data_IF_644145483359
#
_entry.id   IF_644145483359
#
_cell.length_a   1.000
_cell.length_b   1.000
_cell.length_c   1.000
_cell.angle_alpha   90.00
_cell.angle_beta   90.00
_cell.angle_gamma   90.00
#
_symmetry.space_group_name_H-M   'P 1'
#
loop_
_entity.id
_entity.type
_entity.pdbx_description
1 polymer ?
#
# COMPACT_ATOMS: atom_id res chain seq x y z
N UNK A 1 10.29 -1.04 -9.12
CA UNK A 1 10.47 -0.13 -7.89
C UNK A 1 9.43 -0.67 -7.05
N UNK A 2 9.80 -1.18 -5.57
CA UNK A 2 8.38 -1.70 -4.80
C UNK A 2 8.88 -0.91 -3.58
N UNK A 3 7.81 0.14 -3.66
CA UNK A 3 7.83 1.10 -2.30
C UNK A 3 6.56 1.13 -1.50
N UNK A 4 6.77 1.69 -0.30
CA UNK A 4 5.28 1.48 0.93
C UNK A 4 5.84 2.90 0.96
N UNK A 5 4.85 4.17 1.25
CA UNK A 5 4.78 5.27 1.40
C UNK A 5 3.34 4.90 3.21
N UNK A 6 4.11 5.48 4.00
CA UNK A 6 3.66 5.31 5.10
C UNK A 6 3.71 6.87 5.85
N UNK A 7 2.28 6.70 6.29
CA UNK A 7 2.42 8.39 6.99
C UNK A 7 0.33 8.47 7.27
N UNK A 8 0.17 9.33 8.29
CA UNK A 8 -1.69 9.76 8.40
C UNK A 8 -1.93 10.81 7.46
N UNK A 9 -3.19 10.80 7.64
CA UNK A 9 -4.31 11.51 6.34
C UNK A 9 -3.52 12.99 6.20
N UNK A 10 -3.68 13.12 5.18
CA UNK A 10 -3.19 14.63 4.96
C UNK A 10 -1.61 14.56 5.01
N UNK A 11 -0.68 13.31 5.31
CA UNK A 11 0.53 13.70 4.74
C UNK A 11 1.61 13.77 3.46
N UNK A 12 0.89 13.97 2.68
CA UNK A 12 1.23 13.32 0.92
C UNK A 12 1.23 12.43 0.12
N UNK A 13 0.91 11.48 1.14
CA UNK A 13 1.08 9.95 0.21
C UNK A 13 0.89 9.90 -0.86
N UNK A 14 -0.11 10.40 -1.69
CA UNK A 14 -1.44 10.33 -2.45
C UNK A 14 -0.47 11.22 -3.15
N UNK A 15 0.03 12.17 -3.36
CA UNK A 15 0.35 13.34 -3.84
C UNK A 15 2.31 12.77 -4.14
N UNK A 16 2.92 12.07 -3.54
CA UNK A 16 3.85 11.29 -3.73
C UNK A 16 3.18 10.25 -4.96
N UNK A 17 2.61 8.96 -4.66
CA UNK A 17 2.75 8.03 -5.57
C UNK A 17 2.36 8.33 -7.05
N UNK A 18 1.10 9.48 -7.32
CA UNK A 18 1.19 10.30 -8.06
C UNK A 18 2.39 10.62 -9.53
N UNK A 19 2.89 11.39 -8.26
CA UNK A 19 4.67 11.78 -8.82
C UNK A 19 5.37 10.86 -9.77
N UNK A 20 5.28 9.85 -8.55
CA UNK A 20 6.22 8.47 -8.67
C UNK A 20 5.42 7.45 -10.23
N UNK A 21 4.58 7.54 -10.02
CA UNK A 21 3.65 7.04 -11.33
C UNK A 21 3.75 7.82 -12.49
N UNK A 22 3.86 9.35 -12.78
CA UNK A 22 4.03 10.01 -13.48
C UNK A 22 5.45 9.58 -14.66
N UNK A 23 6.42 9.30 -13.71
CA UNK A 23 7.87 8.85 -14.13
C UNK A 23 7.82 7.51 -14.69
N UNK A 24 7.20 6.48 -14.21
CA UNK A 24 7.49 5.16 -14.79
C UNK A 24 5.77 4.34 -14.52
N UNK A 25 5.56 3.73 -15.27
CA UNK A 25 4.31 2.24 -15.11
C UNK A 25 4.80 2.17 -13.81
N UNK A 26 3.99 1.74 -12.43
CA UNK A 26 3.58 1.34 -11.57
C UNK A 26 2.08 1.02 -11.38
N UNK A 27 1.91 0.12 -10.56
CA UNK A 27 0.71 -0.31 -9.82
C UNK A 27 0.64 0.54 -8.62
N UNK A 28 -0.35 1.09 -8.18
CA UNK A 28 -0.43 1.79 -7.41
C UNK A 28 -1.49 0.71 -6.38
N UNK A 29 -1.94 0.62 -5.05
CA UNK A 29 -2.35 -0.22 -3.82
C UNK A 29 -2.77 0.89 -2.49
N UNK A 30 -3.88 1.68 -2.05
CA UNK A 30 -4.14 2.01 -0.87
C UNK A 30 -4.50 1.00 -0.40
N UNK A 31 -3.72 0.90 0.69
CA UNK A 31 -4.75 -0.21 2.38
C UNK A 31 -5.93 0.42 2.21
N UNK A 32 -6.49 1.24 2.28
CA UNK A 32 -7.68 1.86 2.04
C UNK A 32 -8.91 0.72 1.32
N UNK A 33 -8.36 0.08 0.47
CA UNK A 33 -9.22 -0.57 -1.01
C UNK A 33 -8.72 -2.10 -0.41
N UNK A 34 -8.26 -2.54 0.93
CA UNK A 34 -7.97 -3.93 1.78
C UNK A 34 -8.80 -3.92 2.85
N UNK A 35 -8.58 -2.88 3.58
CA UNK A 35 -8.71 -2.09 5.22
C UNK A 35 -10.50 -2.70 5.55
N UNK A 36 -11.03 -2.26 4.26
CA UNK A 36 -12.66 -2.08 4.67
C UNK A 36 -13.45 -3.05 3.91
N UNK A 37 -14.81 -3.48 3.99
CA UNK A 37 -15.77 -4.12 3.52
C UNK A 37 -16.64 -3.33 2.66
N UNK A 38 -17.24 -3.05 2.00
CA UNK A 38 -18.46 -2.52 1.25
C UNK A 38 -19.00 -1.03 2.13
N UNK A 39 -18.30 -1.04 3.79
CA UNK A 39 -19.12 0.10 4.63
C UNK A 39 -17.49 0.30 5.15
N UNK A 40 -18.02 0.56 6.63
CA UNK A 40 -16.55 1.46 7.49
C UNK A 40 -15.70 0.23 8.47
N UNK A 41 -16.71 -1.31 8.38
CA UNK A 41 -16.21 -2.17 8.79
C UNK A 41 -15.15 -2.57 8.32
N UNK A 42 -13.69 -2.60 9.55
CA UNK A 42 -12.60 -3.63 9.22
C UNK A 42 -12.62 -4.69 8.75
N UNK A 43 -12.35 -5.15 7.87
CA UNK A 43 -11.68 -6.39 7.67
C UNK A 43 -11.07 -7.66 8.53
N UNK A 44 -11.40 -8.97 8.51
CA UNK A 44 -10.51 -9.54 9.16
C UNK A 44 -8.88 -9.42 8.66
N UNK A 45 -7.66 -9.01 9.76
CA UNK A 45 -6.43 -8.39 9.03
C UNK A 45 -5.78 -9.36 8.14
N UNK A 46 -6.10 -11.12 7.84
CA UNK A 46 -5.80 -11.54 7.50
C UNK A 46 -6.24 -11.69 5.86
N UNK A 47 -7.26 -11.52 5.65
CA UNK A 47 -7.74 -10.64 4.58
C UNK A 47 -7.51 -10.15 3.54
N UNK A 48 -6.71 -8.83 4.39
CA UNK A 48 -6.28 -7.82 4.20
C UNK A 48 -4.77 -8.07 3.44
N UNK A 49 -4.05 -8.60 4.73
CA UNK A 49 -2.81 -9.29 4.04
C UNK A 49 -2.60 -9.72 3.02
N UNK A 50 -3.59 -10.99 3.14
CA UNK A 50 -3.66 -11.76 1.83
C UNK A 50 -4.05 -11.28 0.17
N UNK A 51 -4.96 -10.43 0.28
CA UNK A 51 -5.08 -9.20 -0.94
C UNK A 51 -3.49 -8.54 -1.04
N UNK A 52 -3.09 -7.85 -0.32
CA UNK A 52 -1.69 -7.53 -0.45
C UNK A 52 -0.70 -8.35 -1.26
N UNK A 53 -0.77 -9.34 -0.70
CA UNK A 53 0.31 -10.55 -1.24
C UNK A 53 -0.24 -10.53 -2.43
N UNK A 54 -1.46 -10.28 -2.89
CA UNK A 54 -2.05 -11.07 -4.46
C UNK A 54 -1.04 -9.49 -5.03
N UNK A 55 -1.49 -8.84 -4.69
CA UNK A 55 -1.27 -7.64 -5.47
C UNK A 55 0.36 -7.44 -5.58
N UNK A 56 1.55 -7.75 -4.71
CA UNK A 56 2.63 -7.74 -4.77
C UNK A 56 3.02 -8.86 -5.61
N UNK A 57 2.69 -10.37 -5.73
CA UNK A 57 2.78 -11.02 -5.99
C UNK A 57 2.29 -10.97 -8.23
N UNK A 58 1.22 -10.21 -8.30
CA UNK A 58 0.73 -9.81 -9.40
C UNK A 58 1.69 -8.45 -10.29
N UNK A 59 2.65 -7.96 -9.75
CA UNK A 59 3.14 -6.21 -10.01
C UNK A 59 4.40 -6.46 -10.21
N UNK A 60 4.87 -6.18 -11.01
CA UNK A 60 7.07 -6.01 -10.99
C UNK A 60 7.58 -5.03 -10.02
N UNK A 61 7.02 -4.21 -10.20
CA UNK A 61 6.67 -2.85 -9.94
C UNK A 61 5.27 -2.08 -9.00
N UNK A 62 5.85 -1.29 -7.66
CA UNK A 62 4.57 -1.20 -6.99
C UNK A 62 4.64 0.06 -6.25
N UNK A 63 3.79 0.26 -5.78
CA UNK A 63 3.99 1.43 -4.59
C UNK A 63 2.45 0.77 -3.97
N UNK A 64 2.48 1.10 -2.69
CA UNK A 64 1.22 0.63 -1.40
C UNK A 64 1.48 1.78 -0.41
N UNK A 65 0.39 2.33 -0.21
CA UNK A 65 -0.19 3.70 0.04
C UNK A 65 -0.99 3.22 1.72
N UNK A 66 -0.48 4.05 2.77
CA UNK A 66 -1.55 3.67 3.76
C UNK A 66 -0.97 4.15 5.13
N UNK A 67 -1.66 4.05 6.07
CA UNK A 67 -1.16 4.08 7.38
C UNK A 67 -1.11 2.90 8.60
N UNK A 68 -1.53 1.78 7.79
CA UNK A 68 -2.12 0.71 8.64
C UNK A 68 -0.54 -0.39 8.79
N UNK A 69 -0.29 -0.46 10.15
CA UNK A 69 1.32 -0.88 10.22
C UNK A 69 0.95 -1.76 10.44
N UNK A 70 -0.20 -2.82 10.75
CA UNK A 70 -0.49 -4.33 11.15
C UNK A 70 -0.96 -4.51 9.97
N UNK A 71 -0.92 -4.10 8.35
CA UNK A 71 -1.33 -4.67 7.42
C UNK A 71 0.53 -4.63 6.39
N UNK A 72 0.99 -3.97 7.04
CA UNK A 72 2.57 -3.76 5.94
C UNK A 72 3.63 -4.62 6.68
N UNK A 73 3.47 -4.46 8.15
CA UNK A 73 4.33 -5.67 8.69
C UNK A 73 4.54 -6.72 8.12
N UNK A 74 3.71 -7.65 8.06
CA UNK A 74 3.88 -9.13 7.33
C UNK A 74 4.14 -8.89 5.61
N UNK A 75 4.54 -7.63 5.21
CA UNK A 75 4.58 -7.45 3.43
C UNK A 75 6.20 -6.75 3.67
N UNK A 76 6.58 -6.10 4.86
CA UNK A 76 7.70 -4.94 4.77
C UNK A 76 8.81 -5.77 3.83
N UNK A 77 9.41 -6.60 4.36
CA UNK A 77 10.31 -7.71 3.46
C UNK A 77 10.27 -8.06 2.16
N UNK A 78 9.18 -7.18 1.51
CA UNK A 78 8.81 -7.08 -0.02
C UNK A 78 9.29 -6.24 -0.68
N UNK A 79 9.04 -5.24 0.25
CA UNK A 79 9.69 -3.42 -0.52
C UNK A 79 10.86 -3.48 -0.57
N UNK A 80 11.51 -2.93 -1.57
CA UNK A 80 13.19 -1.68 -1.84
C UNK A 80 13.26 -0.81 -0.73
N UNK A 81 11.94 0.15 -0.37
CA UNK A 81 11.84 1.17 0.26
C UNK A 81 10.76 1.80 1.22
N UNK A 82 11.06 2.23 2.53
CA UNK A 82 9.80 2.61 2.38
C UNK A 82 9.94 3.80 3.29
N UNK A 83 9.18 4.72 2.96
CA UNK A 83 9.47 6.32 3.37
C UNK A 83 7.90 6.54 4.08
N UNK A 84 8.35 7.18 5.40
CA UNK A 84 7.66 7.66 6.39
C UNK A 84 7.08 9.01 5.91
N UNK A 85 5.73 9.48 5.88
CA UNK A 85 5.33 10.78 5.83
C UNK A 85 4.58 11.66 7.01
#
# INVERSE_FOLDING_TARGET
MKTILLGNAGAGKSTLSMRLMAKQPVARLSLDEVAFDEGTQRRPIQDSIADVRSFIASHESWIIEGCYADIIEPVLCECDELIFL
#
